data_IF_520638136259
#
_entry.id   IF_520638136259
#
_cell.length_a   1.000
_cell.length_b   1.000
_cell.length_c   1.000
_cell.angle_alpha   90.00
_cell.angle_beta   90.00
_cell.angle_gamma   90.00
#
_symmetry.space_group_name_H-M   'P 1'
#
loop_
_entity.id
_entity.type
_entity.pdbx_description
1 polymer ?
#
# COMPACT_ATOMS: atom_id res chain seq x y z
N UNK A 1 -20.48 -2.76 -1.41
CA UNK A 1 -20.56 -2.90 -2.73
C UNK A 1 -21.59 -4.12 -3.39
N UNK A 2 -21.95 -4.00 -4.36
CA UNK A 2 -22.24 -5.30 -5.15
C UNK A 2 -22.02 -6.37 -5.90
N UNK A 3 -22.79 -7.55 -5.72
CA UNK A 3 -21.83 -8.53 -7.18
C UNK A 3 -20.87 -9.20 -6.36
N UNK A 4 -19.45 -9.49 -7.10
CA UNK A 4 -18.20 -10.18 -6.54
C UNK A 4 -17.63 -9.57 -5.22
N UNK A 5 -17.12 -8.17 -5.70
CA UNK A 5 -16.45 -7.24 -4.71
C UNK A 5 -17.31 -7.38 -3.28
N UNK A 6 -18.51 -7.00 -3.37
CA UNK A 6 -18.84 -6.53 -1.81
C UNK A 6 -19.49 -8.17 -0.95
N UNK A 7 -19.58 -9.43 -2.25
CA UNK A 7 -19.12 -10.43 -1.06
C UNK A 7 -17.82 -10.48 -0.22
N UNK A 8 -16.67 -10.54 -1.08
CA UNK A 8 -15.23 -11.20 -0.70
C UNK A 8 -14.90 -9.62 0.29
N UNK A 9 -15.88 -8.00 0.66
CA UNK A 9 -16.07 -6.97 1.69
C UNK A 9 -16.43 -8.04 3.08
N UNK A 10 -17.74 -7.83 2.52
CA UNK A 10 -18.70 -8.94 3.50
C UNK A 10 -18.19 -10.22 4.67
N UNK A 11 -17.39 -10.95 3.53
CA UNK A 11 -16.55 -12.08 4.36
C UNK A 11 -15.68 -11.61 5.41
N UNK A 12 -14.45 -10.61 4.37
CA UNK A 12 -13.51 -9.58 5.25
C UNK A 12 -14.05 -9.37 6.73
N UNK A 13 -15.42 -8.36 6.47
CA UNK A 13 -15.68 -7.68 7.87
C UNK A 13 -15.94 -8.61 8.77
N UNK A 14 -16.90 -9.27 8.20
CA UNK A 14 -16.75 -11.02 9.20
C UNK A 14 -16.36 -11.53 9.70
N UNK A 15 -15.26 -11.98 9.25
CA UNK A 15 -14.08 -12.44 9.49
C UNK A 15 -13.36 -11.50 10.81
N UNK A 16 -13.37 -10.38 10.67
CA UNK A 16 -12.94 -8.65 11.92
C UNK A 16 -13.69 -8.66 12.84
N UNK A 17 -14.79 -9.18 12.37
CA UNK A 17 -16.07 -8.54 13.79
C UNK A 17 -16.66 -7.29 13.48
N UNK A 18 -16.18 -6.50 12.32
CA UNK A 18 -16.48 -5.05 12.12
C UNK A 18 -17.90 -4.71 11.32
N UNK A 19 -18.69 -4.25 12.53
CA UNK A 19 -20.37 -3.72 11.69
C UNK A 19 -19.48 -2.43 10.44
N UNK A 20 -20.58 -2.63 9.73
CA UNK A 20 -20.60 -1.12 9.05
C UNK A 20 -21.17 0.44 10.19
N UNK A 21 -21.94 -0.14 10.67
CA UNK A 21 -22.34 0.89 11.30
C UNK A 21 -21.05 1.08 12.91
N UNK A 22 -20.09 0.50 13.00
CA UNK A 22 -19.29 1.02 13.86
C UNK A 22 -18.35 2.21 13.27
N UNK A 23 -18.31 2.58 11.89
CA UNK A 23 -18.17 4.08 11.27
C UNK A 23 -19.39 5.28 11.67
N UNK A 24 -19.94 5.24 12.34
CA UNK A 24 -20.75 6.03 12.58
C UNK A 24 -21.14 6.09 14.09
N UNK A 25 -20.14 7.73 14.48
CA UNK A 25 -19.69 8.03 15.79
C UNK A 25 -20.92 8.98 16.13
N UNK A 26 -21.90 8.64 16.85
CA UNK A 26 -23.34 9.89 16.36
C UNK A 26 -23.22 11.19 17.95
N UNK A 27 -21.93 10.51 18.95
CA UNK A 27 -21.11 11.16 19.88
C UNK A 27 -20.40 12.42 19.22
N UNK A 28 -19.67 12.03 18.37
CA UNK A 28 -18.82 12.62 17.08
C UNK A 28 -18.69 12.71 15.96
N UNK A 29 -19.91 13.47 15.53
CA UNK A 29 -20.37 13.06 13.66
C UNK A 29 -19.09 13.50 12.46
N UNK A 30 -18.36 14.05 12.94
CA UNK A 30 -17.23 14.69 12.30
C UNK A 30 -15.93 13.68 11.83
N UNK A 31 -15.86 12.43 13.13
CA UNK A 31 -15.17 11.72 13.63
C UNK A 31 -15.60 10.20 12.15
N UNK A 32 -16.75 10.08 12.42
CA UNK A 32 -17.76 9.46 11.48
C UNK A 32 -17.02 9.10 9.88
N UNK A 33 -16.87 7.82 9.60
CA UNK A 33 -16.50 8.00 7.90
C UNK A 33 -17.51 7.31 7.18
N UNK A 34 -17.71 7.63 6.06
CA UNK A 34 -18.04 7.86 5.12
C UNK A 34 -18.08 6.66 4.08
N UNK A 35 -16.62 6.29 4.40
CA UNK A 35 -15.91 5.61 3.29
C UNK A 35 -15.52 5.96 1.66
N UNK A 36 -14.53 5.35 0.89
CA UNK A 36 -14.21 6.04 -0.52
C UNK A 36 -14.03 4.89 -1.07
N UNK A 37 -13.39 5.08 -2.44
CA UNK A 37 -13.40 4.36 -3.52
C UNK A 37 -12.16 4.52 -3.74
N UNK A 38 -11.03 3.87 -3.43
CA UNK A 38 -9.45 3.93 -3.99
C UNK A 38 -8.91 3.14 -5.11
N UNK A 39 -8.08 3.15 -5.95
CA UNK A 39 -7.83 2.25 -6.68
C UNK A 39 -7.02 1.27 -6.59
N UNK A 40 -7.03 -0.22 -6.56
CA UNK A 40 -5.99 -1.14 -6.20
C UNK A 40 -4.66 -0.84 -6.67
N UNK A 41 -4.54 -0.29 -8.02
CA UNK A 41 -2.87 -0.41 -8.64
C UNK A 41 -2.75 1.03 -8.45
N UNK A 42 -1.13 1.52 -9.09
CA UNK A 42 -0.79 2.67 -8.73
C UNK A 42 -0.38 2.84 -10.29
N UNK A 43 -0.17 3.28 -11.42
CA UNK A 43 0.17 3.78 -12.53
C UNK A 43 2.02 3.95 -12.25
N UNK A 44 3.04 3.51 -12.71
CA UNK A 44 4.27 4.08 -12.65
C UNK A 44 4.50 4.84 -13.89
N UNK A 45 4.38 6.23 -13.92
CA UNK A 45 5.64 6.82 -14.74
C UNK A 45 6.61 6.93 -15.10
N UNK A 46 7.45 7.15 -16.29
CA UNK A 46 8.76 7.38 -16.24
C UNK A 46 9.56 6.22 -15.28
N UNK A 47 9.10 4.89 -15.30
CA UNK A 47 9.78 4.32 -14.38
C UNK A 47 10.98 3.39 -15.34
N UNK A 48 12.38 3.65 -14.76
CA UNK A 48 13.52 3.35 -15.61
C UNK A 48 14.52 2.80 -14.36
N UNK A 49 15.10 1.61 -14.74
CA UNK A 49 16.52 1.48 -13.56
C UNK A 49 17.66 2.09 -14.73
N UNK A 50 18.02 3.19 -13.76
CA UNK A 50 19.34 3.92 -14.70
C UNK A 50 21.04 2.85 -13.82
N UNK A 51 21.34 2.52 -13.08
CA UNK A 51 22.06 1.78 -12.55
C UNK A 51 22.13 1.03 -11.37
N UNK A 52 22.92 -0.32 -11.11
CA UNK A 52 23.14 -1.77 -10.25
C UNK A 52 24.82 -1.29 -10.10
N UNK A 53 25.22 -1.11 -8.30
CA UNK A 53 26.27 -0.72 -8.60
C UNK A 53 26.48 -1.40 -7.21
N UNK A 54 27.93 -1.29 -6.60
CA UNK A 54 28.34 -2.24 -5.19
C UNK A 54 28.12 -1.03 -4.30
N UNK A 55 26.91 -1.39 -3.28
CA UNK A 55 27.09 -0.62 -2.03
C UNK A 55 27.88 -0.29 -1.38
N UNK A 56 28.25 0.77 -1.36
CA UNK A 56 29.61 1.65 -0.41
C UNK A 56 29.03 1.25 0.90
N UNK A 57 27.70 1.56 1.68
CA UNK A 57 27.75 0.98 2.82
C UNK A 57 27.58 -0.31 3.27
N UNK A 58 27.01 -0.66 2.31
CA UNK A 58 26.74 -2.50 2.97
C UNK A 58 27.52 -3.26 2.06
N UNK A 59 29.11 -3.17 2.00
CA UNK A 59 30.53 -4.51 1.37
C UNK A 59 29.68 -5.49 0.99
N UNK A 60 30.07 -6.07 0.28
CA UNK A 60 29.79 -7.77 -0.63
C UNK A 60 27.84 -7.37 -1.13
N UNK A 61 27.19 -6.30 -1.11
CA UNK A 61 26.19 -6.02 -1.47
C UNK A 61 26.02 -5.30 -2.50
N UNK A 62 24.92 -5.06 -3.41
CA UNK A 62 24.36 -4.36 -4.39
C UNK A 62 23.35 -3.11 -4.16
N UNK A 63 23.54 -2.15 -4.86
CA UNK A 63 22.77 -1.21 -4.48
C UNK A 63 22.04 -0.56 -6.23
N UNK A 64 20.43 0.04 -6.49
CA UNK A 64 19.87 -0.04 -7.76
C UNK A 64 19.09 1.37 -7.24
N UNK A 65 19.94 1.76 -8.32
CA UNK A 65 18.99 3.73 -8.97
C UNK A 65 17.82 3.34 -9.67
N UNK A 66 16.89 3.72 -9.06
CA UNK A 66 15.45 3.86 -9.73
C UNK A 66 14.89 5.20 -9.84
N UNK A 67 14.19 5.60 -11.40
CA UNK A 67 13.40 6.46 -10.97
C UNK A 67 11.86 6.51 -11.25
N UNK A 68 11.20 6.88 -10.98
CA UNK A 68 10.02 6.82 -11.21
C UNK A 68 8.64 8.01 -10.81
N UNK A 69 7.63 8.32 -11.15
CA UNK A 69 6.69 9.25 -10.84
C UNK A 69 5.35 8.58 -10.29
N UNK A 70 4.97 8.76 -8.95
CA UNK A 70 3.84 8.24 -8.59
C UNK A 70 2.24 9.34 -8.34
N UNK A 71 0.87 9.17 -8.46
CA UNK A 71 0.09 10.14 -8.58
C UNK A 71 0.19 10.30 -6.70
N UNK A 72 -0.23 11.46 -6.85
CA UNK A 72 -0.72 11.98 -4.73
C UNK A 72 -1.25 10.75 -4.23
N UNK A 73 -1.07 10.79 -3.06
CA UNK A 73 -1.40 10.13 -2.07
C UNK A 73 -1.40 8.29 -2.26
N UNK A 74 -0.13 8.23 -3.46
CA UNK A 74 0.81 6.79 -3.31
C UNK A 74 1.65 7.09 -2.78
N UNK A 75 2.51 5.87 -2.51
CA UNK A 75 3.88 5.76 -1.30
C UNK A 75 4.75 4.83 -2.23
N UNK A 76 6.17 5.40 -1.94
CA UNK A 76 7.27 4.56 -2.83
C UNK A 76 7.35 3.90 -2.25
N UNK A 77 7.42 3.32 -0.88
CA UNK A 77 7.47 2.05 -0.12
C UNK A 77 6.95 0.94 -0.58
N UNK A 78 5.51 1.28 -1.20
CA UNK A 78 4.57 -0.15 -1.79
C UNK A 78 5.26 -0.17 -3.05
N UNK A 79 5.86 0.73 -3.53
CA UNK A 79 6.82 0.09 -4.79
C UNK A 79 8.09 -0.52 -4.49
N UNK A 80 8.88 0.05 -3.43
CA UNK A 80 9.81 -0.76 -3.23
C UNK A 80 9.47 -1.93 -2.36
N UNK A 81 8.98 -2.12 -1.89
CA UNK A 81 8.14 -3.78 -1.14
C UNK A 81 7.56 -4.75 -2.40
N UNK A 82 7.42 -3.78 -3.65
CA UNK A 82 7.05 -4.84 -4.82
C UNK A 82 7.96 -5.17 -5.87
N UNK A 83 9.26 -4.69 -5.70
CA UNK A 83 10.21 -4.87 -6.19
C UNK A 83 11.35 -5.73 -5.43
N UNK A 84 11.47 -5.57 -3.82
CA UNK A 84 12.35 -6.16 -2.97
C UNK A 84 11.86 -7.24 -2.67
N UNK A 85 10.22 -7.70 -2.55
CA UNK A 85 9.94 -8.69 -1.89
C UNK A 85 10.27 -9.34 -0.80
N UNK A 86 10.98 -8.69 0.35
CA UNK A 86 11.08 -8.61 2.10
C UNK A 86 10.12 -9.89 2.39
N UNK A 87 10.90 -10.88 2.92
CA UNK A 87 10.48 -11.82 3.80
C UNK A 87 10.05 -11.43 5.21
N UNK A 88 10.27 -10.29 6.07
CA UNK A 88 10.08 -9.58 7.20
C UNK A 88 9.67 -8.18 6.38
N UNK A 89 8.43 -7.71 6.49
CA UNK A 89 8.19 -6.16 6.03
C UNK A 89 8.92 -4.94 7.21
N UNK A 90 8.04 -5.40 8.34
CA UNK A 90 9.03 -4.39 9.51
C UNK A 90 10.79 -4.67 9.84
N UNK A 91 11.05 -5.19 9.34
CA UNK A 91 12.13 -5.38 9.75
C UNK A 91 13.10 -4.73 8.60
N UNK A 92 12.29 -4.78 7.42
CA UNK A 92 13.05 -3.85 6.38
C UNK A 92 12.69 -2.67 5.88
N UNK A 93 11.84 -1.95 7.42
CA UNK A 93 11.83 -0.57 7.02
C UNK A 93 10.32 -0.13 6.05
N UNK A 94 9.78 -1.18 6.45
CA UNK A 94 8.18 -1.32 5.10
C UNK A 94 6.48 -1.34 6.21
#
# INVERSE_FOLDING_TARGET
SKGLQGRIEEQILGRENVLRENFKVNLLPETSLGGSLRTVTVPLYGFSSNEISGDNLNPERYAVKINFMLHRGSYATILLRELMKPTNIIESGF
#
